data_IF_045185978060
#
_entry.id   IF_045185978060
#
_cell.length_a   1.000
_cell.length_b   1.000
_cell.length_c   1.000
_cell.angle_alpha   90.00
_cell.angle_beta   90.00
_cell.angle_gamma   90.00
#
_symmetry.space_group_name_H-M   'P 1'
#
loop_
_entity.id
_entity.type
_entity.pdbx_description
1 polymer ?
#
# COMPACT_ATOMS: atom_id res chain seq x y z
N UNK A 1 -2.60 -0.23 20.22
CA UNK A 1 -3.44 -0.02 18.53
C UNK A 1 -2.40 0.94 18.18
N UNK A 2 -1.99 1.36 16.96
CA UNK A 2 -1.61 1.97 15.65
C UNK A 2 -2.68 2.78 15.36
N UNK A 3 -2.07 4.30 15.00
CA UNK A 3 -2.27 5.58 14.38
C UNK A 3 -1.48 5.81 12.95
N UNK A 4 -2.95 5.81 12.29
CA UNK A 4 -2.64 6.37 10.63
C UNK A 4 -3.47 7.83 10.89
N UNK A 5 -2.50 8.99 10.53
CA UNK A 5 -2.42 10.06 10.79
C UNK A 5 -2.19 11.27 9.59
N UNK A 6 -3.29 11.17 8.84
CA UNK A 6 -4.02 11.90 7.81
C UNK A 6 -3.85 13.37 7.47
N UNK A 7 -3.71 14.37 6.51
CA UNK A 7 -4.37 15.77 6.35
C UNK A 7 -5.68 15.75 6.19
N UNK A 8 -6.62 16.90 6.96
CA UNK A 8 -7.87 17.48 7.12
C UNK A 8 -8.53 16.86 6.21
N UNK A 9 -8.08 17.08 4.75
CA UNK A 9 -8.98 17.08 3.28
C UNK A 9 -8.76 15.51 2.54
N UNK A 10 -7.32 15.32 3.23
CA UNK A 10 -7.06 13.69 2.89
C UNK A 10 -7.61 13.07 2.67
N UNK A 11 -7.97 11.51 1.49
CA UNK A 11 -8.73 10.12 1.84
C UNK A 11 -7.36 9.47 2.55
N UNK A 12 -7.68 8.36 3.12
CA UNK A 12 -6.82 7.80 3.64
C UNK A 12 -6.45 6.30 2.89
N UNK A 13 -4.43 6.30 2.26
CA UNK A 13 -4.35 5.43 1.06
C UNK A 13 -5.08 4.38 1.43
N UNK A 14 -5.80 3.54 0.52
CA UNK A 14 -6.64 2.24 0.24
C UNK A 14 -5.71 1.15 1.16
N UNK A 15 -4.01 1.45 0.10
CA UNK A 15 -2.95 0.13 0.03
C UNK A 15 -2.64 -0.02 1.81
N UNK A 16 -2.78 1.07 2.50
CA UNK A 16 -2.46 1.47 3.73
C UNK A 16 -3.88 0.31 4.71
N UNK A 17 -5.09 0.89 4.69
CA UNK A 17 -6.04 0.45 5.11
C UNK A 17 -6.54 -1.19 4.38
N UNK A 18 -6.15 -1.80 3.84
CA UNK A 18 -6.13 -3.23 2.79
C UNK A 18 -4.88 -3.91 3.59
N UNK A 19 -4.04 -3.02 3.41
CA UNK A 19 -2.89 -3.85 4.40
C UNK A 19 -2.81 -3.86 5.85
N UNK A 20 -3.37 -3.28 6.13
CA UNK A 20 -3.58 -3.58 7.79
C UNK A 20 -4.74 -4.26 7.88
N UNK A 21 -5.94 -4.48 7.45
CA UNK A 21 -6.57 -5.40 7.64
C UNK A 21 -6.40 -6.91 7.03
N UNK A 22 -5.31 -7.08 5.97
CA UNK A 22 -5.19 -8.53 5.40
C UNK A 22 -4.45 -8.64 6.71
N UNK A 23 -2.97 -7.82 7.05
CA UNK A 23 -1.90 -8.10 7.64
C UNK A 23 -3.24 -8.71 9.20
N UNK A 24 -3.69 -8.25 9.44
CA UNK A 24 -4.64 -8.78 10.98
C UNK A 24 -4.19 -7.25 11.73
N UNK A 25 -3.99 -5.84 11.27
CA UNK A 25 -3.15 -5.09 12.45
C UNK A 25 -4.32 -4.36 12.72
N UNK A 26 -4.59 -4.34 13.94
CA UNK A 26 -5.51 -2.65 14.33
C UNK A 26 -5.26 -1.29 13.93
N UNK A 27 -5.92 -0.52 13.15
CA UNK A 27 -5.31 0.16 12.91
C UNK A 27 -6.62 1.62 13.22
N UNK A 28 -6.27 2.61 13.79
CA UNK A 28 -6.78 3.74 13.67
C UNK A 28 -6.87 4.94 12.91
N UNK A 29 -7.61 5.80 12.50
CA UNK A 29 -7.60 6.83 11.33
C UNK A 29 -7.71 7.93 12.19
N UNK A 30 -6.59 8.64 12.30
CA UNK A 30 -6.91 10.36 12.60
C UNK A 30 -6.57 11.19 12.00
N UNK A 31 -7.02 12.34 11.94
CA UNK A 31 -6.87 13.37 11.45
C UNK A 31 -5.76 14.39 12.19
N UNK A 32 -4.68 14.92 11.17
CA UNK A 32 -3.31 15.74 11.85
C UNK A 32 -3.59 16.74 11.36
N UNK A 33 -4.20 18.22 12.00
CA UNK A 33 -4.02 19.47 11.74
C UNK A 33 -2.68 19.87 11.21
N UNK A 34 -1.64 19.37 11.73
CA UNK A 34 0.01 19.80 11.22
C UNK A 34 0.11 19.16 9.80
N UNK A 35 -0.49 18.32 9.58
CA UNK A 35 -0.24 17.51 8.14
C UNK A 35 -1.41 18.63 6.75
N UNK A 36 -0.39 19.13 6.30
CA UNK A 36 -1.06 19.87 4.98
C UNK A 36 -1.89 19.12 3.65
N UNK A 37 -2.77 19.47 3.03
CA UNK A 37 -2.74 19.21 1.69
C UNK A 37 -1.70 18.54 0.96
N UNK A 38 -1.48 16.92 0.34
CA UNK A 38 -0.46 16.24 -0.29
C UNK A 38 0.56 16.28 0.94
N UNK A 39 0.64 16.37 2.14
CA UNK A 39 1.21 15.68 2.84
C UNK A 39 1.33 13.90 3.05
N UNK A 40 2.18 12.88 2.48
CA UNK A 40 2.14 12.06 2.71
C UNK A 40 1.41 12.13 3.98
N UNK A 41 0.78 10.36 4.46
CA UNK A 41 0.21 9.76 5.88
C UNK A 41 1.52 9.57 6.32
N UNK A 42 1.53 9.28 8.02
CA UNK A 42 2.00 9.21 9.05
C UNK A 42 1.70 7.93 9.64
N UNK A 43 2.52 6.80 9.65
CA UNK A 43 1.90 5.81 10.73
C UNK A 43 2.95 6.39 12.54
N UNK A 44 1.54 6.70 13.21
CA UNK A 44 2.19 6.47 15.01
C UNK A 44 2.32 5.18 15.40
N UNK A 45 3.51 4.81 15.68
CA UNK A 45 3.48 3.18 16.18
C UNK A 45 3.39 3.60 18.00
N UNK A 46 3.01 2.01 18.36
CA UNK A 46 2.80 1.93 19.71
C UNK A 46 3.71 2.31 21.23
N UNK A 47 4.92 2.06 20.47
CA UNK A 47 6.16 2.84 21.15
C UNK A 47 6.82 4.68 21.07
N UNK A 48 5.60 4.85 19.90
CA UNK A 48 5.84 6.65 19.70
C UNK A 48 6.82 6.93 18.43
N UNK A 49 7.06 5.79 18.23
CA UNK A 49 7.79 5.96 16.55
C UNK A 49 6.73 6.53 15.40
N UNK A 50 7.77 6.96 14.36
CA UNK A 50 6.95 7.65 13.59
C UNK A 50 7.12 7.29 11.93
N UNK A 51 6.54 6.39 11.20
CA UNK A 51 6.57 6.11 10.23
C UNK A 51 6.15 7.01 9.69
N UNK A 52 6.46 7.71 7.97
CA UNK A 52 6.09 8.66 7.00
C UNK A 52 6.11 7.93 5.51
N UNK A 53 4.96 8.06 4.45
CA UNK A 53 4.88 7.50 3.46
C UNK A 53 3.85 6.37 3.32
N UNK A 54 3.59 6.50 2.34
CA UNK A 54 2.41 5.17 1.86
C UNK A 54 3.33 3.68 1.70
N UNK A 55 4.11 3.89 1.23
CA UNK A 55 5.11 2.42 0.86
C UNK A 55 5.92 2.35 2.07
N UNK A 56 6.03 3.19 2.87
CA UNK A 56 7.14 2.78 4.27
C UNK A 56 6.34 1.91 5.14
N UNK A 57 4.79 2.50 5.69
CA UNK A 57 3.87 2.31 5.95
C UNK A 57 3.65 0.68 5.18
N UNK A 58 3.25 0.70 4.52
CA UNK A 58 2.42 -0.66 4.05
C UNK A 58 4.10 -1.47 3.69
N UNK A 59 5.03 -1.46 3.41
CA UNK A 59 6.13 -2.53 3.78
C UNK A 59 6.38 -2.62 5.23
N UNK A 60 6.07 -1.65 6.06
CA UNK A 60 5.88 -2.19 7.87
C UNK A 60 5.04 -2.94 8.04
N UNK A 61 3.68 -2.39 7.70
CA UNK A 61 2.63 -3.43 7.82
C UNK A 61 2.54 -4.91 7.81
N UNK A 62 3.39 -4.88 5.87
CA UNK A 62 3.46 -6.10 5.54
C UNK A 62 4.29 -7.53 6.26
N UNK A 63 5.46 -6.50 6.38
CA UNK A 63 6.32 -7.19 7.46
C UNK A 63 5.60 -7.61 9.21
N UNK A 64 4.79 -6.89 9.96
CA UNK A 64 4.41 -7.27 10.92
C UNK A 64 2.93 -8.39 10.75
N UNK A 65 2.34 -9.22 9.69
CA UNK A 65 1.43 -9.66 9.13
C UNK A 65 1.45 -11.00 10.04
N UNK A 66 0.79 -11.05 10.75
CA UNK A 66 0.25 -12.76 11.60
C UNK A 66 -0.58 -13.46 10.89
N UNK A 67 -1.41 -12.81 9.80
CA UNK A 67 -2.62 -13.86 8.89
C UNK A 67 -2.18 -14.23 7.87
N UNK A 68 -1.14 -13.70 6.67
CA UNK A 68 -0.94 -14.02 5.60
C UNK A 68 0.55 -13.89 5.94
N UNK A 69 1.48 -15.17 5.78
CA UNK A 69 2.39 -15.58 5.82
C UNK A 69 3.35 -14.58 4.49
N UNK A 70 4.87 -13.95 4.83
CA UNK A 70 5.22 -13.81 3.72
C UNK A 70 5.01 -12.50 3.07
N UNK A 71 3.76 -12.06 3.41
CA UNK A 71 2.94 -11.23 2.24
C UNK A 71 4.08 -10.12 2.16
N UNK A 72 5.14 -9.97 2.88
CA UNK A 72 6.27 -8.45 1.64
C UNK A 72 7.41 -9.69 1.76
N UNK A 73 7.84 -10.15 2.44
CA UNK A 73 9.16 -11.22 2.57
C UNK A 73 9.63 -12.13 1.53
N UNK A 74 8.59 -12.48 0.42
CA UNK A 74 8.60 -13.46 -0.20
C UNK A 74 10.04 -13.22 -1.21
N UNK A 75 9.49 -12.18 -1.91
CA UNK A 75 10.13 -11.40 -2.75
C UNK A 75 10.15 -10.03 -2.40
N UNK A 76 11.09 -9.20 -1.27
CA UNK A 76 10.83 -7.69 -1.24
C UNK A 76 11.31 -6.81 -2.36
N UNK A 77 12.35 -7.47 -3.62
CA UNK A 77 12.43 -6.76 -4.79
C UNK A 77 11.52 -6.70 -5.33
N UNK A 78 10.78 -7.91 -5.81
CA UNK A 78 9.79 -7.61 -6.98
C UNK A 78 8.83 -6.89 -6.22
N UNK A 79 8.60 -6.99 -5.19
CA UNK A 79 7.40 -6.20 -4.51
C UNK A 79 7.63 -4.81 -4.48
N UNK A 80 9.04 -4.43 -3.91
CA UNK A 80 9.34 -3.07 -4.60
C UNK A 80 9.38 -2.09 -5.54
N UNK A 81 9.31 -3.52 -6.89
CA UNK A 81 9.27 -2.57 -8.16
C UNK A 81 7.73 -2.41 -8.40
N UNK A 82 7.32 -2.95 -8.09
CA UNK A 82 5.53 -3.02 -7.90
C UNK A 82 4.65 -1.85 -7.19
N UNK A 83 5.36 -1.49 -6.04
CA UNK A 83 5.14 -0.53 -5.27
C UNK A 83 5.33 1.07 -5.53
N UNK A 84 6.26 1.01 -6.38
CA UNK A 84 6.95 2.01 -7.00
C UNK A 84 6.29 2.42 -8.29
N UNK A 85 5.67 1.52 -9.26
CA UNK A 85 5.28 1.40 -10.23
C UNK A 85 3.53 1.85 -10.11
N UNK A 86 2.62 1.62 -9.13
CA UNK A 86 1.78 1.68 -9.19
C UNK A 86 1.01 3.20 -8.95
N UNK A 87 1.77 4.19 -8.44
CA UNK A 87 1.49 5.85 -8.71
C UNK A 87 1.06 5.87 -10.23
N UNK A 88 1.62 5.38 -10.98
CA UNK A 88 1.35 5.37 -13.00
C UNK A 88 -0.06 5.28 -13.35
N UNK A 89 -0.23 4.19 -12.25
CA UNK A 89 -2.22 3.80 -12.51
C UNK A 89 -2.98 5.40 -11.90
N UNK A 90 -2.53 6.40 -11.19
CA UNK A 90 -3.31 7.28 -11.09
C UNK A 90 -2.84 8.40 -12.10
N UNK A 91 -2.24 8.70 -13.20
CA UNK A 91 -1.53 9.49 -13.86
C UNK A 91 -2.44 8.98 -15.27
N UNK A 92 -3.44 10.17 -15.70
CA UNK A 92 -4.57 9.77 -16.40
C UNK A 92 -4.26 9.51 -17.89
N UNK A 93 -2.87 10.25 -18.14
CA UNK A 93 -2.56 10.04 -19.59
C UNK A 93 -1.46 8.82 -20.02
N UNK A 94 -0.55 8.42 -18.37
CA UNK A 94 -0.04 6.75 -18.50
C UNK A 94 -1.27 5.82 -18.23
N UNK A 95 -2.52 6.09 -17.93
CA UNK A 95 -3.13 4.91 -17.14
C UNK A 95 -3.52 3.63 -18.15
N UNK A 96 -4.38 3.89 -19.74
CA UNK A 96 -4.28 2.54 -20.19
C UNK A 96 -3.00 2.07 -20.73
N UNK A 97 -2.16 2.43 -20.78
CA UNK A 97 -0.49 1.63 -21.19
C UNK A 97 -0.07 0.80 -19.87
N UNK A 98 0.04 1.66 -18.40
CA UNK A 98 0.10 1.21 -17.06
C UNK A 98 -0.95 -0.35 -17.11
N UNK A 99 -2.61 -0.14 -17.13
CA UNK A 99 -3.24 -1.19 -17.27
C UNK A 99 -2.71 -2.23 -18.65
N UNK A 100 -2.35 -2.16 -19.72
CA UNK A 100 -2.08 -2.97 -20.54
C UNK A 100 -0.68 -3.63 -20.35
N UNK A 101 0.48 -3.21 -19.63
CA UNK A 101 1.40 -3.72 -18.45
C UNK A 101 0.98 -4.15 -17.57
N UNK A 102 0.06 -4.42 -16.83
CA UNK A 102 -0.40 -5.20 -15.73
C UNK A 102 -0.95 -6.58 -15.92
N UNK A 103 -1.69 -6.01 -17.10
CA UNK A 103 -3.02 -7.39 -17.86
C UNK A 103 -2.00 -8.29 -18.67
N UNK A 104 -1.11 -7.71 -19.54
CA UNK A 104 0.28 -8.18 -20.13
C UNK A 104 1.11 -9.15 -18.96
N UNK A 105 1.30 -8.44 -17.67
CA UNK A 105 2.31 -9.84 -16.85
C UNK A 105 1.12 -10.68 -16.10
N UNK A 106 0.03 -10.09 -15.88
CA UNK A 106 -1.06 -11.16 -15.15
C UNK A 106 -1.41 -12.50 -16.42
N UNK A 107 -1.60 -12.10 -18.06
CA UNK A 107 -1.70 -13.28 -18.58
C UNK A 107 -1.29 -14.50 -18.04
N UNK A 108 -0.21 -14.96 -17.72
CA UNK A 108 0.71 -16.02 -17.06
C UNK A 108 0.65 -15.82 -15.81
N UNK A 109 -0.19 -14.93 -14.84
CA UNK A 109 0.37 -15.27 -13.20
C UNK A 109 -0.86 -14.67 -13.10
N UNK A 110 -1.05 -15.46 -11.91
CA UNK A 110 -2.50 -15.42 -10.81
C UNK A 110 -2.15 -14.54 -9.88
N UNK A 111 -0.62 -14.35 -9.43
CA UNK A 111 -0.27 -12.97 -8.23
C UNK A 111 0.53 -12.30 -9.04
N UNK A 112 1.21 -10.93 -8.57
CA UNK A 112 2.37 -9.87 -9.15
C UNK A 112 3.36 -10.49 -8.79
N UNK A 113 3.38 -11.22 -7.30
CA UNK A 113 4.82 -11.62 -7.04
C UNK A 113 4.43 -12.91 -6.57
N UNK A 114 5.40 -13.92 -7.11
CA UNK A 114 5.33 -15.44 -6.67
C UNK A 114 3.99 -16.42 -6.77
N UNK A 115 3.13 -16.87 -6.11
CA UNK A 115 2.29 -17.76 -5.98
C UNK A 115 0.89 -17.81 -5.17
N UNK A 116 1.05 -16.51 -4.51
CA UNK A 116 0.26 -16.22 -3.45
C UNK A 116 0.46 -14.83 -3.51
N UNK A 117 -0.72 -14.20 -2.27
CA UNK A 117 -1.17 -12.87 -2.50
C UNK A 117 0.16 -12.17 -1.98
N UNK A 118 0.21 -11.15 -2.14
CA UNK A 118 1.77 -9.63 -1.66
C UNK A 118 1.17 -8.18 -1.99
N UNK A 119 1.92 -7.57 -1.13
CA UNK A 119 1.82 -6.14 -0.92
C UNK A 119 1.83 -5.81 -2.51
N UNK A 120 2.22 -6.38 -3.85
CA UNK A 120 1.90 -6.09 -5.06
C UNK A 120 0.42 -6.03 -5.53
N UNK A 121 0.01 -6.84 -5.08
CA UNK A 121 -1.11 -7.19 -5.26
C UNK A 121 -2.29 -6.44 -4.55
N UNK A 122 -1.91 -5.93 -3.29
CA UNK A 122 -3.14 -5.28 -2.94
C UNK A 122 -2.65 -3.81 -3.59
N UNK A 123 -1.32 -3.48 -3.90
CA UNK A 123 -1.03 -1.78 -4.14
C UNK A 123 -1.78 -1.64 -5.29
N UNK A 124 -1.46 -2.69 -6.52
CA UNK A 124 -1.76 -2.31 -7.82
C UNK A 124 -3.58 -2.33 -7.49
N UNK A 125 -3.79 -3.57 -6.54
CA UNK A 125 -5.59 -3.11 -7.00
C UNK A 125 -5.90 -2.01 -6.10
N UNK A 126 -5.02 -1.80 -5.16
CA UNK A 126 -5.82 -0.22 -4.26
C UNK A 126 -5.77 1.11 -5.71
N UNK A 127 -4.62 1.16 -6.57
CA UNK A 127 -4.41 2.19 -7.08
C UNK A 127 -5.75 2.36 -8.41
N UNK A 128 -5.85 0.73 -8.41
CA UNK A 128 -7.13 0.88 -9.63
C UNK A 128 -8.65 0.94 -9.05
N UNK A 129 -8.66 0.23 -7.93
CA UNK A 129 -9.71 0.51 -7.32
C UNK A 129 -10.35 2.17 -6.49
N UNK A 130 -9.14 3.12 -6.51
CA UNK A 130 -9.26 4.37 -5.95
C UNK A 130 -9.68 5.51 -6.94
N UNK A 131 -10.26 5.24 -7.85
CA UNK A 131 -10.77 5.91 -8.92
C UNK A 131 -12.51 6.41 -8.14
#
# INVERSE_FOLDING_TARGET
>A
MMELLIAADATPPLSVLATAEVAGVSLTVNLNPTLTVGSPPVLLLTDGMKLRGTNVIVKYLGRTSTTVPNLYERDAFETGQWLEYAPILSRGSEFECACKYVDGYLLHRTFLVGHSLSLADITIWSYLAGK
#
